data_IF_589381209118
#
_entry.id   IF_589381209118
#
_cell.length_a   1.000
_cell.length_b   1.000
_cell.length_c   1.000
_cell.angle_alpha   90.00
_cell.angle_beta   90.00
_cell.angle_gamma   90.00
#
_symmetry.space_group_name_H-M   'P 1'
#
loop_
_entity.id
_entity.type
_entity.pdbx_description
1 polymer ?
#
# COMPACT_ATOMS: atom_id res chain seq x y z
N UNK A 1 11.92 -0.69 -0.96
CA UNK A 1 11.56 -1.86 -1.97
C UNK A 1 10.42 -1.19 -2.20
N UNK A 2 9.51 -1.08 -3.66
CA UNK A 2 8.16 -1.01 -4.03
C UNK A 2 8.17 -2.47 -4.65
N UNK A 3 7.09 -3.08 -4.84
CA UNK A 3 6.34 -4.15 -5.40
C UNK A 3 5.23 -3.99 -5.52
N UNK A 4 4.53 -4.41 -6.17
CA UNK A 4 3.32 -4.40 -7.09
C UNK A 4 2.63 -6.54 -6.36
N UNK A 5 1.66 -6.25 -6.12
CA UNK A 5 1.38 -7.73 -5.75
C UNK A 5 -0.58 -7.96 -5.97
N UNK A 6 -0.65 -8.90 -6.74
CA UNK A 6 -2.20 -9.76 -6.59
C UNK A 6 -2.39 -10.16 -5.58
N UNK A 7 -3.10 -10.22 -4.62
CA UNK A 7 -3.06 -10.57 -3.72
C UNK A 7 -4.89 -11.59 -3.72
N UNK A 8 -4.88 -12.55 -3.90
CA UNK A 8 -5.65 -13.46 -3.96
C UNK A 8 -6.55 -13.88 -2.60
N UNK A 9 -7.96 -13.59 -2.80
CA UNK A 9 -8.83 -14.03 -1.64
C UNK A 9 -9.32 -15.52 -1.69
N UNK A 10 -9.03 -16.72 -1.41
CA UNK A 10 -9.74 -17.82 -1.25
C UNK A 10 -11.05 -17.65 -1.16
N UNK A 11 -11.98 -18.08 -2.71
CA UNK A 11 -13.01 -17.83 -3.21
C UNK A 11 -13.44 -16.66 -2.82
N UNK A 12 -12.75 -15.57 -3.36
CA UNK A 12 -13.17 -14.13 -3.60
C UNK A 12 -12.84 -13.11 -4.59
N UNK A 13 -13.00 -11.99 -4.76
CA UNK A 13 -12.15 -10.93 -5.61
C UNK A 13 -10.95 -10.76 -5.07
N UNK A 14 -9.67 -10.97 -6.31
CA UNK A 14 -8.26 -10.39 -6.02
C UNK A 14 -8.22 -9.33 -6.00
N UNK A 15 -7.23 -8.58 -5.01
CA UNK A 15 -7.01 -7.11 -5.45
C UNK A 15 -5.51 -6.46 -5.74
N UNK A 16 -5.09 -5.99 -6.97
CA UNK A 16 -3.89 -5.25 -6.93
C UNK A 16 -3.88 -4.41 -5.66
N UNK A 17 -2.11 -4.84 -5.52
CA UNK A 17 -1.86 -3.72 -4.15
C UNK A 17 -0.51 -3.08 -4.21
N UNK A 18 -0.05 -2.24 -4.53
CA UNK A 18 1.03 -1.42 -4.56
C UNK A 18 1.67 -1.36 -2.99
N UNK A 19 3.17 -2.20 -2.65
CA UNK A 19 3.77 -2.23 -1.44
C UNK A 19 5.23 -1.56 -1.38
N UNK A 20 5.31 -0.95 -0.66
CA UNK A 20 6.59 -0.27 -0.21
C UNK A 20 6.91 -0.78 1.10
N UNK A 21 7.79 -1.58 1.00
CA UNK A 21 8.75 -2.79 2.50
C UNK A 21 10.13 -2.11 2.55
N UNK A 22 10.25 -2.31 3.74
CA UNK A 22 11.82 -2.43 4.04
C UNK A 22 11.55 -3.42 5.31
N UNK A 23 12.43 -4.19 5.60
CA UNK A 23 12.47 -5.25 6.44
C UNK A 23 12.46 -4.39 7.85
N UNK A 24 13.57 -3.43 7.84
CA UNK A 24 13.78 -2.53 8.95
C UNK A 24 13.10 -1.75 10.06
N UNK A 25 11.90 -1.69 9.07
CA UNK A 25 10.53 -1.20 9.50
C UNK A 25 9.80 -2.12 10.10
N UNK A 26 9.28 -1.02 11.37
CA UNK A 26 8.48 -1.75 12.28
C UNK A 26 6.89 -1.91 12.16
N UNK A 27 6.73 -0.73 11.43
CA UNK A 27 5.07 -0.75 11.57
C UNK A 27 4.70 -0.68 10.08
N UNK A 28 3.19 -1.12 10.06
CA UNK A 28 2.66 -1.45 8.63
C UNK A 28 1.66 -1.01 8.34
N UNK A 29 1.07 0.43 7.98
CA UNK A 29 -0.26 0.63 7.08
C UNK A 29 -0.59 0.08 5.99
N UNK A 30 -2.16 -0.12 6.28
CA UNK A 30 -2.86 -0.44 5.34
C UNK A 30 -3.66 0.86 4.20
N UNK A 31 -3.44 1.43 3.05
CA UNK A 31 -4.18 2.98 3.11
C UNK A 31 -4.93 1.87 1.70
N UNK A 32 -6.12 2.55 2.12
CA UNK A 32 -7.31 2.14 1.35
C UNK A 32 -7.87 4.05 1.13
N UNK A 33 -7.54 3.78 -0.39
CA UNK A 33 -8.22 5.14 -0.98
C UNK A 33 -9.60 5.16 -1.17
N UNK A 34 -10.18 6.42 -1.26
CA UNK A 34 -12.01 6.96 -0.83
C UNK A 34 -12.15 6.01 -2.54
N UNK A 35 -13.23 5.81 -2.45
CA UNK A 35 -14.22 5.33 -3.75
C UNK A 35 -13.93 6.61 -4.78
N UNK A 36 -13.07 6.00 -5.95
CA UNK A 36 -13.12 6.55 -7.25
C UNK A 36 -12.22 7.76 -7.40
N UNK A 37 -11.10 7.49 -6.09
CA UNK A 37 -10.44 8.47 -6.05
C UNK A 37 -8.86 7.85 -6.00
N UNK A 38 -7.89 8.18 -7.50
CA UNK A 38 -7.00 7.55 -7.73
C UNK A 38 -5.66 7.71 -6.57
N UNK A 39 -5.19 6.42 -6.40
CA UNK A 39 -3.90 6.23 -5.59
C UNK A 39 -2.84 7.49 -5.29
N UNK A 40 -2.79 7.89 -6.90
CA UNK A 40 -1.78 9.05 -6.81
C UNK A 40 -2.24 10.79 -6.21
N UNK A 41 -3.38 10.72 -6.07
CA UNK A 41 -3.85 11.62 -4.44
C UNK A 41 -3.40 11.73 -3.56
N UNK A 42 -2.98 9.99 -2.94
CA UNK A 42 -2.22 10.19 -1.34
C UNK A 42 -0.53 9.84 -1.76
N UNK A 43 -0.04 10.10 -2.83
CA UNK A 43 1.28 10.26 -3.09
C UNK A 43 2.14 10.78 -2.38
N UNK A 44 2.57 11.78 -1.84
CA UNK A 44 2.57 12.74 -0.67
C UNK A 44 2.83 11.87 0.66
N UNK A 45 1.19 11.10 0.95
CA UNK A 45 1.41 11.02 2.34
C UNK A 45 2.19 9.16 2.49
N UNK A 46 1.78 8.72 1.09
CA UNK A 46 2.84 7.37 1.02
C UNK A 46 4.20 7.76 1.03
N UNK A 47 4.58 8.92 0.96
CA UNK A 47 6.30 9.45 0.50
C UNK A 47 6.66 10.00 2.04
N UNK A 48 6.12 10.53 3.00
CA UNK A 48 5.96 10.57 3.89
C UNK A 48 6.17 9.63 5.16
N UNK A 49 5.22 8.56 4.72
CA UNK A 49 5.38 7.40 5.51
C UNK A 49 6.14 6.53 5.85
N UNK A 50 6.68 6.33 4.29
CA UNK A 50 7.47 5.95 3.97
C UNK A 50 9.63 6.37 4.29
N UNK A 51 9.55 7.68 4.87
CA UNK A 51 10.06 8.82 5.38
C UNK A 51 10.26 8.09 7.00
N UNK A 52 8.83 8.34 7.32
CA UNK A 52 9.29 7.71 8.80
C UNK A 52 9.12 5.96 8.97
N UNK A 53 9.63 5.32 8.52
CA UNK A 53 10.07 3.87 8.52
C UNK A 53 8.90 3.43 8.73
N UNK A 54 7.88 3.38 8.12
CA UNK A 54 6.35 2.64 8.19
C UNK A 54 6.33 1.82 6.59
N UNK A 55 6.24 0.81 6.66
CA UNK A 55 5.61 0.05 5.71
C UNK A 55 4.26 0.00 5.02
N UNK A 56 3.81 0.32 3.71
CA UNK A 56 2.44 0.62 2.99
C UNK A 56 1.88 -0.55 2.16
N UNK A 57 0.60 -0.79 2.21
CA UNK A 57 0.09 -1.42 1.73
C UNK A 57 -0.52 -0.85 0.99
N UNK A 58 -0.93 -0.01 -0.30
CA UNK A 58 -1.76 0.00 -0.77
C UNK A 58 -2.68 -0.48 -1.77
N UNK A 59 -4.36 -0.77 -1.30
CA UNK A 59 -5.18 -1.46 -2.27
C UNK A 59 -6.05 -0.70 -2.61
N UNK A 60 -6.19 -0.74 -3.94
CA UNK A 60 -7.19 -0.26 -5.09
C UNK A 60 -8.48 -1.62 -5.53
#
# INVERSE_FOLDING_TARGET
MYLEKMINFQNKTSILVDIFYDSSNKNTVILLPALGVALSKYQKLIEILCENKINIICAD
#
